data_IF_280046397961
#
_entry.id   IF_280046397961
#
_cell.length_a   1.000
_cell.length_b   1.000
_cell.length_c   1.000
_cell.angle_alpha   90.00
_cell.angle_beta   90.00
_cell.angle_gamma   90.00
#
_symmetry.space_group_name_H-M   'P 1'
#
loop_
_entity.id
_entity.type
_entity.pdbx_description
1 polymer ?
#
# COMPACT_ATOMS: atom_id res chain seq x y z
N UNK A 1 54.23 28.58 17.94
CA UNK A 1 53.64 27.57 16.54
C UNK A 1 53.31 25.88 16.84
N UNK A 2 52.46 25.77 18.00
CA UNK A 2 52.31 24.27 17.73
C UNK A 2 50.92 23.93 18.02
N UNK A 3 49.94 24.48 17.62
CA UNK A 3 48.30 24.82 17.16
C UNK A 3 48.18 23.64 16.24
N UNK A 4 49.12 24.47 14.98
CA UNK A 4 48.59 23.47 13.91
C UNK A 4 49.09 22.18 13.23
N UNK A 5 49.98 21.39 14.38
CA UNK A 5 50.18 20.24 13.84
C UNK A 5 48.85 18.81 14.87
N UNK A 6 48.32 19.78 16.03
CA UNK A 6 47.12 18.76 16.40
C UNK A 6 46.14 18.64 15.74
N UNK A 7 45.65 19.93 14.86
CA UNK A 7 44.50 19.67 14.27
C UNK A 7 44.67 18.70 12.83
N UNK A 8 46.28 18.53 12.34
CA UNK A 8 45.90 17.55 11.46
C UNK A 8 45.84 16.46 12.00
N UNK A 9 46.35 15.53 12.76
CA UNK A 9 46.17 14.63 13.32
C UNK A 9 44.97 14.31 13.83
N UNK A 10 44.06 14.49 14.47
CA UNK A 10 43.08 14.69 14.98
C UNK A 10 41.67 14.36 14.05
N UNK A 11 42.07 15.35 12.44
CA UNK A 11 41.13 15.01 11.41
C UNK A 11 41.33 13.71 10.77
N UNK A 12 43.15 13.30 10.40
CA UNK A 12 42.85 12.14 9.60
C UNK A 12 43.20 10.69 10.71
N UNK A 13 43.15 11.11 12.08
CA UNK A 13 42.09 9.81 12.58
C UNK A 13 40.61 9.88 12.82
N UNK A 14 40.25 10.85 12.46
CA UNK A 14 38.32 10.90 12.30
C UNK A 14 38.27 10.44 10.94
N UNK A 15 38.80 10.84 9.89
CA UNK A 15 38.44 10.36 8.25
C UNK A 15 38.74 8.81 8.51
N UNK A 16 39.95 8.23 8.83
CA UNK A 16 40.33 6.76 8.68
C UNK A 16 39.17 6.25 9.50
N UNK A 17 38.65 6.40 10.78
CA UNK A 17 37.41 5.84 11.37
C UNK A 17 36.47 5.80 10.94
N UNK A 18 35.85 7.21 10.28
CA UNK A 18 35.06 7.00 9.53
C UNK A 18 34.80 6.00 8.34
N UNK A 19 35.89 6.42 7.58
CA UNK A 19 36.27 5.11 6.24
C UNK A 19 36.44 3.71 6.72
N UNK A 20 36.72 3.24 8.28
CA UNK A 20 36.40 2.15 8.26
C UNK A 20 34.88 1.65 8.79
N UNK A 21 34.37 2.47 10.01
CA UNK A 21 32.76 2.20 9.63
C UNK A 21 32.06 1.70 8.30
N UNK A 22 32.49 2.83 7.00
CA UNK A 22 31.81 2.55 5.93
C UNK A 22 32.41 1.22 5.52
N UNK A 23 33.19 0.72 5.65
CA UNK A 23 34.09 -0.54 4.84
C UNK A 23 33.23 -1.49 5.71
N UNK A 24 33.19 -1.35 7.27
CA UNK A 24 32.27 -2.48 7.90
C UNK A 24 31.48 -2.61 7.88
N UNK A 25 30.38 -1.44 7.13
CA UNK A 25 29.04 -2.11 6.59
C UNK A 25 28.72 -2.97 5.57
N UNK A 26 29.95 -2.97 4.24
CA UNK A 26 29.81 -3.28 3.31
C UNK A 26 29.40 -4.87 3.19
N UNK A 27 29.90 -5.33 4.63
CA UNK A 27 30.30 -7.09 4.34
C UNK A 27 29.21 -7.97 4.92
N UNK A 28 27.83 -6.73 4.66
CA UNK A 28 26.72 -7.64 5.26
C UNK A 28 25.42 -7.72 4.40
N UNK A 29 25.47 -8.12 3.08
CA UNK A 29 24.53 -8.03 2.20
C UNK A 29 24.50 -9.76 1.31
N UNK A 30 24.55 -10.56 2.75
CA UNK A 30 23.98 -12.02 1.71
C UNK A 30 22.27 -12.24 1.18
N UNK A 31 22.19 -12.73 0.54
CA UNK A 31 21.30 -13.87 0.23
C UNK A 31 19.60 -12.70 -0.14
N UNK A 32 18.56 -12.71 -0.81
CA UNK A 32 18.61 -13.84 -1.97
C UNK A 32 17.50 -14.03 -3.09
N UNK A 33 17.53 -14.09 -4.16
CA UNK A 33 16.21 -14.19 -4.84
C UNK A 33 16.12 -13.48 -6.36
N UNK A 34 17.07 -13.94 -7.58
CA UNK A 34 16.97 -14.11 -9.15
C UNK A 34 16.12 -14.44 -9.64
N UNK A 35 15.22 -13.13 -9.99
CA UNK A 35 13.94 -13.87 -10.93
C UNK A 35 13.63 -12.53 -11.56
N UNK A 36 14.69 -12.84 -12.61
CA UNK A 36 14.48 -12.06 -14.34
C UNK A 36 12.95 -12.62 -14.86
N UNK A 37 12.18 -11.91 -15.02
CA UNK A 37 10.60 -12.43 -15.79
C UNK A 37 10.58 -11.00 -16.45
N UNK A 38 11.25 -10.66 -17.68
CA UNK A 38 10.32 -9.60 -18.76
C UNK A 38 9.16 -10.12 -19.04
N UNK A 39 7.82 -10.11 -18.56
CA UNK A 39 6.74 -10.48 -18.87
C UNK A 39 6.49 -9.29 -20.40
N UNK A 40 6.86 -9.52 -21.42
CA UNK A 40 5.85 -8.56 -22.45
C UNK A 40 4.37 -8.91 -22.33
N UNK A 41 3.77 -7.95 -21.89
CA UNK A 41 1.97 -8.66 -22.34
C UNK A 41 1.02 -7.45 -23.54
N UNK A 42 2.04 -7.24 -24.81
CA UNK A 42 1.23 -7.04 -25.71
C UNK A 42 -0.28 -7.25 -25.92
N UNK A 43 -1.04 -7.00 -25.13
CA UNK A 43 -2.53 -7.35 -25.04
C UNK A 43 -3.40 -6.52 -25.21
N UNK A 44 -3.54 -5.47 -26.29
CA UNK A 44 -5.03 -5.30 -26.87
C UNK A 44 -6.35 -4.89 -26.05
N UNK A 45 -6.57 -3.33 -25.85
CA UNK A 45 -8.02 -3.33 -25.38
C UNK A 45 -8.85 -3.18 -26.60
N UNK A 46 -9.56 -4.42 -26.43
CA UNK A 46 -11.42 -4.96 -27.17
C UNK A 46 -11.95 -3.98 -26.60
N UNK A 47 -12.78 -2.95 -27.24
CA UNK A 47 -13.80 -2.26 -27.27
C UNK A 47 -15.21 -3.23 -26.39
N UNK A 48 -16.16 -3.16 -25.33
CA UNK A 48 -16.76 -3.94 -25.42
C UNK A 48 -18.12 -3.60 -26.80
N UNK A 49 -18.44 -4.70 -27.42
CA UNK A 49 -19.82 -4.19 -28.76
C UNK A 49 -20.85 -4.04 -27.54
N UNK A 50 -21.65 -3.02 -28.41
CA UNK A 50 -22.80 -2.43 -28.11
C UNK A 50 -24.41 -3.16 -27.79
N UNK A 51 -24.90 -2.90 -27.17
CA UNK A 51 -25.96 -3.10 -26.34
C UNK A 51 -27.24 -4.04 -27.31
N UNK A 52 -27.91 -5.17 -27.28
CA UNK A 52 -29.53 -5.31 -28.24
C UNK A 52 -30.32 -5.10 -27.04
N UNK A 53 -31.54 -4.26 -27.27
CA UNK A 53 -32.47 -3.55 -27.07
C UNK A 53 -33.41 -4.31 -25.99
N UNK A 54 -34.24 -3.76 -24.93
CA UNK A 54 -35.06 -3.93 -23.92
C UNK A 54 -36.37 -4.18 -24.52
N UNK A 55 -37.41 -5.55 -24.41
CA UNK A 55 -38.10 -5.61 -24.83
C UNK A 55 -38.58 -6.28 -23.77
N UNK A 56 -40.18 -5.85 -22.89
CA UNK A 56 -40.70 -6.01 -21.99
C UNK A 56 -41.70 -7.19 -22.50
N UNK A 57 -42.07 -8.18 -22.24
CA UNK A 57 -43.20 -9.10 -22.62
C UNK A 57 -43.71 -9.86 -21.03
N UNK A 58 -45.13 -9.77 -20.83
CA UNK A 58 -45.33 -10.47 -19.90
C UNK A 58 -46.31 -11.71 -19.71
N UNK A 59 -46.09 -13.31 -19.29
CA UNK A 59 -46.89 -14.14 -18.82
C UNK A 59 -46.39 -15.32 -17.81
N UNK A 60 -46.88 -14.95 -16.80
CA UNK A 60 -47.55 -15.92 -15.32
C UNK A 60 -47.26 -17.63 -16.17
N UNK A 61 -47.02 -18.77 -14.89
CA UNK A 61 -47.87 -19.14 -14.70
C UNK A 61 -47.21 -20.30 -13.64
N UNK A 62 -47.84 -20.47 -12.29
CA UNK A 62 -47.68 -21.08 -11.10
C UNK A 62 -46.18 -21.28 -10.58
N UNK A 63 -47.18 -21.62 -9.20
CA UNK A 63 -45.68 -21.51 -8.07
C UNK A 63 -45.04 -22.97 -7.86
N UNK A 64 -44.19 -23.17 -7.28
CA UNK A 64 -43.31 -24.39 -7.03
C UNK A 64 -42.15 -23.93 -6.28
N UNK A 65 -41.94 -24.27 -4.93
CA UNK A 65 -41.54 -24.36 -3.98
C UNK A 65 -39.75 -24.63 -4.32
N UNK A 66 -39.06 -23.45 -4.14
CA UNK A 66 -37.27 -23.40 -3.70
C UNK A 66 -37.36 -22.51 -2.63
N UNK A 67 -36.20 -23.38 -1.76
CA UNK A 67 -36.18 -22.69 -0.10
C UNK A 67 -35.78 -21.49 -0.54
N UNK A 68 -35.89 -20.53 0.57
CA UNK A 68 -35.81 -19.40 1.25
C UNK A 68 -34.28 -19.95 2.18
N UNK A 69 -32.96 -20.07 0.44
CA UNK A 69 -31.61 -19.85 1.36
C UNK A 69 -31.67 -18.91 1.39
N UNK A 70 -32.03 -18.52 3.18
CA UNK A 70 -31.71 -17.39 3.68
C UNK A 70 -30.08 -16.61 3.49
N UNK A 71 -30.51 -16.03 2.47
CA UNK A 71 -29.47 -14.65 1.91
C UNK A 71 -29.47 -14.00 3.02
N UNK A 72 -28.60 -14.62 4.23
CA UNK A 72 -27.79 -14.11 5.11
C UNK A 72 -27.33 -12.96 4.50
N UNK A 73 -27.60 -11.59 4.57
CA UNK A 73 -27.28 -10.23 4.08
C UNK A 73 -25.57 -10.23 4.76
N UNK A 74 -24.96 -10.53 4.52
CA UNK A 74 -23.81 -10.65 5.04
C UNK A 74 -23.08 -9.06 5.47
N UNK A 75 -23.52 -8.88 7.15
CA UNK A 75 -23.22 -7.81 7.31
C UNK A 75 -21.96 -7.40 7.21
N UNK A 76 -21.53 -6.21 6.68
CA UNK A 76 -20.47 -5.49 5.89
C UNK A 76 -19.24 -6.00 7.16
N UNK A 77 -18.55 -6.82 6.82
CA UNK A 77 -17.55 -6.93 8.04
C UNK A 77 -16.88 -5.94 8.12
N UNK A 78 -16.47 -5.55 9.19
CA UNK A 78 -16.10 -4.03 9.61
C UNK A 78 -14.05 -4.80 9.84
N UNK A 79 -13.44 -3.82 8.71
CA UNK A 79 -11.89 -3.83 8.70
C UNK A 79 -11.51 -3.11 10.21
N UNK A 80 -11.36 -3.84 10.82
CA UNK A 80 -10.56 -3.10 12.07
C UNK A 80 -9.07 -2.43 11.78
N UNK A 81 -8.64 -1.33 12.35
CA UNK A 81 -7.31 -1.29 12.33
C UNK A 81 -6.14 -1.93 12.80
N UNK A 82 -6.39 -2.97 13.50
CA UNK A 82 -5.48 -4.19 13.94
C UNK A 82 -5.63 -5.21 13.33
N UNK A 83 -6.40 -5.51 12.06
CA UNK A 83 -6.64 -6.61 11.10
C UNK A 83 -5.83 -5.68 10.34
N UNK A 84 -6.22 -4.50 9.59
CA UNK A 84 -5.05 -4.09 8.45
C UNK A 84 -3.50 -3.80 8.90
N UNK A 85 -2.90 -3.66 10.20
CA UNK A 85 -1.81 -3.29 10.45
C UNK A 85 -1.48 -4.73 10.78
N UNK A 86 -1.80 -5.98 10.97
CA UNK A 86 -1.45 -7.45 11.16
C UNK A 86 -0.66 -7.68 9.68
N UNK A 87 -1.72 -7.49 8.80
CA UNK A 87 -1.41 -7.69 7.60
C UNK A 87 0.06 -7.01 7.12
N UNK A 88 0.01 -5.54 7.57
CA UNK A 88 1.51 -4.82 7.16
C UNK A 88 2.75 -5.59 8.15
N UNK A 89 2.54 -5.38 9.16
CA UNK A 89 3.46 -6.00 10.25
C UNK A 89 3.97 -7.48 9.53
N UNK A 90 3.34 -8.21 9.11
CA UNK A 90 3.17 -9.67 8.13
C UNK A 90 4.04 -9.54 6.65
N UNK A 91 4.04 -8.46 6.57
CA UNK A 91 4.40 -7.59 5.15
C UNK A 91 3.75 -8.18 3.98
N UNK A 92 2.53 -8.47 4.13
CA UNK A 92 1.55 -9.12 3.02
C UNK A 92 1.41 -7.29 2.67
N UNK A 93 2.00 -6.79 1.92
CA UNK A 93 1.71 -5.51 1.78
C UNK A 93 0.28 -5.11 0.99
N UNK A 94 0.07 -5.93 -0.52
CA UNK A 94 -0.81 -5.82 -1.39
C UNK A 94 -2.49 -6.34 -0.49
N UNK A 95 -2.61 -6.85 0.38
CA UNK A 95 -3.52 -7.63 1.25
C UNK A 95 -4.22 -6.11 2.50
N UNK A 96 -2.31 -5.22 3.01
CA UNK A 96 -2.56 -4.07 3.70
C UNK A 96 -3.30 -3.07 3.02
N UNK A 97 -3.13 -2.94 1.62
CA UNK A 97 -3.46 -1.95 1.06
C UNK A 97 -5.12 -2.14 1.27
N UNK A 98 -5.35 -3.25 0.22
CA UNK A 98 -7.19 -3.45 0.76
C UNK A 98 -7.56 -3.62 2.10
N UNK A 99 -7.38 -3.84 3.12
CA UNK A 99 -7.66 -3.89 4.36
C UNK A 99 -7.54 -2.26 5.02
N UNK A 100 -6.25 -1.21 4.06
CA UNK A 100 -6.68 -0.13 5.04
C UNK A 100 -7.35 1.26 3.74
N UNK A 101 -7.84 0.27 3.06
CA UNK A 101 -8.53 0.94 2.17
C UNK A 101 -9.87 1.31 2.32
N UNK A 102 -10.69 0.07 2.39
CA UNK A 102 -12.03 -0.22 3.37
C UNK A 102 -11.49 0.36 4.73
N UNK A 103 -10.64 0.27 5.42
CA UNK A 103 -10.63 1.03 6.71
C UNK A 103 -10.47 2.79 6.62
N UNK A 104 -9.91 3.12 5.70
CA UNK A 104 -9.92 4.84 5.44
C UNK A 104 -10.99 5.38 4.55
N UNK A 105 -11.95 4.50 4.03
CA UNK A 105 -13.46 4.39 3.50
C UNK A 105 -14.03 4.76 4.42
N UNK A 106 -14.33 4.37 5.25
CA UNK A 106 -15.18 4.69 6.57
C UNK A 106 -14.66 5.38 7.68
N UNK A 107 -13.27 5.88 7.19
CA UNK A 107 -13.43 6.93 8.12
C UNK A 107 -12.09 8.10 7.29
N UNK A 108 -12.82 8.61 6.68
CA UNK A 108 -12.20 9.67 5.42
C UNK A 108 -11.69 10.65 6.27
N UNK A 109 -11.45 10.83 7.37
CA UNK A 109 -10.81 12.34 7.94
C UNK A 109 -9.91 11.95 9.04
N UNK A 110 -9.50 10.39 8.85
CA UNK A 110 -8.37 9.89 9.26
C UNK A 110 -6.94 10.24 8.92
N UNK A 111 -5.71 10.96 9.10
CA UNK A 111 -4.56 11.45 7.92
C UNK A 111 -3.96 9.94 9.00
N UNK A 112 -3.67 8.98 9.90
CA UNK A 112 -3.25 8.05 10.44
C UNK A 112 -3.66 6.97 9.15
N UNK A 113 -4.97 6.80 8.80
CA UNK A 113 -5.56 5.60 7.67
C UNK A 113 -4.98 5.69 6.72
N UNK A 114 -4.73 6.95 6.41
CA UNK A 114 -4.54 7.65 4.64
C UNK A 114 -3.00 6.93 4.74
N UNK A 115 -1.93 7.55 5.87
CA UNK A 115 -0.70 7.05 5.68
C UNK A 115 -0.25 5.90 5.62
N UNK A 116 -0.87 4.88 6.51
CA UNK A 116 -0.58 3.52 6.55
C UNK A 116 -0.90 3.14 5.49
N UNK A 117 -2.30 3.49 4.32
CA UNK A 117 -2.43 3.21 3.35
C UNK A 117 -1.29 3.33 2.15
N UNK A 118 -0.50 4.64 2.08
CA UNK A 118 0.33 5.17 1.33
C UNK A 118 1.38 4.09 1.79
N UNK A 119 1.68 4.02 2.96
CA UNK A 119 3.18 3.26 3.28
C UNK A 119 2.73 1.63 2.91
N UNK A 120 1.65 1.17 2.78
CA UNK A 120 1.39 -0.03 2.02
C UNK A 120 1.89 0.19 0.71
N UNK A 121 1.08 0.89 -0.12
CA UNK A 121 0.91 0.92 -1.28
C UNK A 121 2.55 0.93 -2.13
N UNK A 122 2.91 1.92 -1.43
CA UNK A 122 4.65 1.90 -1.42
C UNK A 122 5.42 0.72 -1.57
N UNK A 123 5.34 0.08 -0.05
CA UNK A 123 5.55 -1.50 -0.16
C UNK A 123 5.40 -2.39 -1.08
N UNK A 124 4.09 -2.24 -1.67
CA UNK A 124 3.73 -3.02 -2.68
C UNK A 124 4.15 -2.90 -3.71
N UNK A 125 4.84 -1.57 -4.11
CA UNK A 125 5.57 -0.93 -5.28
C UNK A 125 4.24 -0.02 -5.99
N UNK A 126 2.79 0.09 -5.71
CA UNK A 126 2.10 1.14 -5.34
C UNK A 126 2.47 2.58 -5.95
N UNK A 127 3.04 2.94 -6.14
CA UNK A 127 3.57 4.31 -5.69
C UNK A 127 2.41 5.73 -6.58
N UNK A 128 1.72 5.18 -7.47
CA UNK A 128 0.82 6.38 -7.65
C UNK A 128 -0.19 6.57 -6.54
N UNK A 129 -0.99 4.75 -6.42
CA UNK A 129 -1.48 4.98 -4.61
C UNK A 129 -1.12 5.62 -3.81
N UNK A 130 0.19 5.40 -3.51
CA UNK A 130 1.25 5.92 -2.24
C UNK A 130 0.95 7.63 -2.42
N UNK A 131 1.13 8.03 -3.55
CA UNK A 131 1.37 9.65 -3.90
C UNK A 131 -0.16 9.72 -3.26
N UNK A 132 -1.39 9.11 -3.82
CA UNK A 132 -2.51 10.11 -3.45
C UNK A 132 -3.21 9.51 -2.28
N UNK A 133 -2.66 9.17 -1.67
CA UNK A 133 -2.87 8.19 0.12
C UNK A 133 -2.37 9.34 0.73
N UNK A 134 -0.56 9.38 0.84
CA UNK A 134 -0.34 10.49 1.34
C UNK A 134 -0.42 12.13 1.23
N UNK A 135 -1.24 12.11 -0.12
CA UNK A 135 -1.88 13.63 0.00
C UNK A 135 -3.15 13.67 0.50
N UNK A 136 -3.89 13.02 0.34
CA UNK A 136 -5.42 13.01 1.55
C UNK A 136 -4.89 12.88 2.76
N UNK A 137 -3.67 12.23 3.36
CA UNK A 137 -3.02 12.21 5.37
C UNK A 137 -3.11 13.85 5.05
N UNK A 138 -2.00 14.20 4.37
CA UNK A 138 -1.74 15.68 4.82
C UNK A 138 -2.76 16.41 4.71
N UNK A 139 -3.98 16.51 3.86
CA UNK A 139 -5.18 17.46 4.04
C UNK A 139 -5.72 17.70 5.13
N UNK A 140 -5.85 16.54 6.02
CA UNK A 140 -6.29 16.58 7.32
C UNK A 140 -5.43 17.25 8.34
N UNK A 141 -4.22 16.75 8.31
CA UNK A 141 -3.38 17.04 9.45
C UNK A 141 -2.82 18.16 8.89
N UNK A 142 -2.94 19.27 8.25
CA UNK A 142 -2.73 20.59 7.86
C UNK A 142 -3.75 21.63 7.81
N UNK A 143 -5.08 20.91 8.97
CA UNK A 143 -6.29 22.11 9.37
C UNK A 143 -5.66 23.00 10.59
N UNK A 144 -5.34 24.21 10.03
CA UNK A 144 -5.21 25.67 10.75
C UNK A 144 -6.67 25.47 11.77
N UNK A 145 -6.34 25.55 13.15
CA UNK A 145 -7.40 25.98 14.14
C UNK A 145 -7.69 27.18 13.61
N UNK A 146 -9.03 27.25 12.71
CA UNK A 146 -9.42 28.72 13.09
C UNK A 146 -10.26 28.95 14.08
#
# INVERSE_FOLDING_TARGET
MQRGLKFRAEVVWSAAALALLVLLSLAGVGCGGDETSQGDVGGQATLPPPLPPVETTLASDTPGVASEEDLAVAEPREVTYAEAESAFLERRYAEAVDLFMLYSERRAQNPWGHYMLGLSAWKSGDNWLAEEAFQRALDWSWTPLM
#
